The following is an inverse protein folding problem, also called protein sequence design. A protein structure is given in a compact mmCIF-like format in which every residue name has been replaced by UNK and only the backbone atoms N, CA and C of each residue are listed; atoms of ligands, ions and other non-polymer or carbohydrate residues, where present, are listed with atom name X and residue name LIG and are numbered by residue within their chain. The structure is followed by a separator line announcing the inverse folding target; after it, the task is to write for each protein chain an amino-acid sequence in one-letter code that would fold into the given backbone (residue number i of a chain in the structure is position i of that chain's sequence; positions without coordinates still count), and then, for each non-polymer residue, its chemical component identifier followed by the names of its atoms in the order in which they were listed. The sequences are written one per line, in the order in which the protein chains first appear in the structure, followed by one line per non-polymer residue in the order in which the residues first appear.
data_IF_094307948630
#
_entry.id   IF_094307948630
#
_cell.length_a   1.000
_cell.length_b   1.000
_cell.length_c   1.000
_cell.angle_alpha   90.00
_cell.angle_beta   90.00
_cell.angle_gamma   90.00
#
_symmetry.space_group_name_H-M   'P 1'
#
loop_
_entity.id
_entity.type
_entity.pdbx_description
1 polymer ?
#
# COMPACT_ATOMS: atom_id res chain seq x y z
N UNK A 1 13.72 7.46 -2.23
CA UNK A 1 13.82 7.81 -3.68
C UNK A 1 14.27 6.04 -4.35
N UNK A 2 14.62 5.44 -3.62
CA UNK A 2 15.02 4.22 -3.89
C UNK A 2 14.10 3.02 -4.57
N UNK A 3 12.62 3.41 -3.89
CA UNK A 3 11.58 2.82 -4.03
C UNK A 3 10.98 2.67 -5.43
N UNK A 4 10.95 3.64 -5.86
CA UNK A 4 10.48 3.99 -7.38
C UNK A 4 11.28 3.25 -8.34
N UNK A 5 12.86 3.51 -8.43
CA UNK A 5 13.87 2.49 -8.69
C UNK A 5 14.00 1.26 -9.07
N UNK A 6 13.35 0.67 -7.57
CA UNK A 6 12.87 -0.83 -7.72
C UNK A 6 11.67 -1.01 -8.27
N UNK A 7 10.54 -0.29 -8.23
CA UNK A 7 8.88 -0.66 -9.28
C UNK A 7 9.24 -0.78 -10.59
N UNK A 8 9.94 0.13 -11.31
CA UNK A 8 10.05 0.82 -12.20
C UNK A 8 12.08 1.47 -12.96
N UNK A 9 12.03 0.06 -13.12
CA UNK A 9 13.35 0.30 -13.65
C UNK A 9 13.96 0.94 -14.66
N UNK A 10 12.82 1.17 -15.27
CA UNK A 10 12.90 1.74 -16.89
C UNK A 10 13.48 3.43 -16.67
N UNK A 11 12.83 3.76 -15.61
CA UNK A 11 12.98 5.37 -15.09
C UNK A 11 14.49 5.69 -14.80
N UNK A 12 15.31 4.62 -14.70
CA UNK A 12 16.73 4.86 -14.57
C UNK A 12 17.60 6.70 -15.49
N UNK A 13 17.08 6.94 -16.49
CA UNK A 13 17.54 7.63 -17.43
C UNK A 13 17.22 8.79 -17.16
N UNK A 14 16.28 9.19 -15.88
CA UNK A 14 15.35 10.44 -16.19
C UNK A 14 16.47 11.56 -15.01
N UNK A 15 15.71 12.90 -15.21
CA UNK A 15 16.20 14.06 -14.29
C UNK A 15 16.14 13.53 -12.65
N UNK A 16 16.69 14.11 -11.57
CA UNK A 16 16.12 13.69 -10.32
C UNK A 16 14.88 14.71 -10.15
N UNK A 17 14.44 15.73 -11.23
CA UNK A 17 12.97 16.36 -11.07
C UNK A 17 12.06 15.81 -11.31
N UNK A 18 12.59 14.84 -12.56
CA UNK A 18 11.73 14.03 -13.40
C UNK A 18 11.43 12.66 -12.61
N UNK A 19 11.95 12.15 -11.99
CA UNK A 19 12.21 10.86 -11.02
C UNK A 19 11.12 11.39 -9.45
N UNK A 20 11.63 13.28 -9.16
CA UNK A 20 10.34 13.69 -7.76
C UNK A 20 8.98 13.02 -8.05
N UNK A 21 8.50 14.02 -9.92
CA UNK A 21 7.51 13.68 -10.02
C UNK A 21 6.34 12.50 -10.51
N UNK A 22 7.84 11.58 -10.62
CA UNK A 22 6.63 10.30 -11.04
C UNK A 22 6.85 9.85 -9.77
N UNK A 23 7.57 9.56 -9.00
CA UNK A 23 7.44 9.21 -7.35
C UNK A 23 6.37 9.82 -6.66
N UNK A 24 6.32 11.65 -6.94
CA UNK A 24 4.71 11.75 -6.33
C UNK A 24 3.22 11.45 -6.91
N UNK A 25 3.30 10.89 -8.28
CA UNK A 25 2.20 10.67 -8.67
C UNK A 25 1.84 8.54 -7.97
N UNK A 26 3.14 7.96 -8.24
CA UNK A 26 2.93 7.00 -7.69
C UNK A 26 2.36 6.68 -5.99
N UNK A 27 3.32 7.54 -5.61
CA UNK A 27 2.63 7.74 -4.12
C UNK A 27 1.34 8.23 -4.18
N UNK A 28 0.52 8.87 -4.55
CA UNK A 28 -0.37 9.33 -4.74
C UNK A 28 -1.29 8.16 -4.80
N UNK A 29 -1.08 7.57 -5.97
CA UNK A 29 -2.08 6.10 -6.56
C UNK A 29 -1.65 5.19 -5.19
N UNK A 30 -0.79 4.87 -5.10
CA UNK A 30 -0.58 3.74 -3.59
C UNK A 30 -1.82 4.47 -2.76
N UNK A 31 -1.29 5.46 -2.33
CA UNK A 31 -1.81 6.32 -0.70
C UNK A 31 -3.64 6.48 -1.15
N UNK A 32 -4.09 7.17 -2.37
CA UNK A 32 -5.40 7.29 -2.69
C UNK A 32 -5.95 5.57 -2.89
N UNK A 33 -5.31 5.17 -3.73
CA UNK A 33 -5.90 4.08 -5.11
C UNK A 33 -5.63 2.47 -3.87
N UNK A 34 -5.00 2.59 -2.69
CA UNK A 34 -4.75 1.08 -2.12
C UNK A 34 -4.97 1.42 -0.98
N UNK A 35 -4.21 2.23 0.04
CA UNK A 35 -4.11 2.49 1.13
C UNK A 35 -5.50 3.05 1.76
N UNK A 36 -5.71 3.78 0.97
CA UNK A 36 -6.83 4.78 1.79
C UNK A 36 -8.54 3.83 1.52
N UNK A 37 -8.33 2.65 0.56
CA UNK A 37 -9.31 1.78 0.19
C UNK A 37 -9.40 0.77 1.44
N UNK A 38 -8.05 0.44 1.86
CA UNK A 38 -7.96 -0.47 2.81
C UNK A 38 -8.29 -0.10 4.24
N UNK A 39 -8.05 1.35 4.16
CA UNK A 39 -8.55 1.73 5.79
C UNK A 39 -10.04 1.92 5.39
N UNK A 40 -10.67 2.04 4.79
CA UNK A 40 -12.27 2.46 4.39
C UNK A 40 -12.37 0.66 4.54
N UNK A 41 -12.06 -0.17 4.21
CA UNK A 41 -12.49 -1.68 4.58
C UNK A 41 -12.68 -2.26 5.69
N UNK A 42 -11.57 -1.04 6.80
CA UNK A 42 -10.92 -1.85 8.20
C UNK A 42 -9.72 -2.32 8.25
N UNK A 43 -9.83 -2.67 7.11
CA UNK A 43 -8.39 -3.67 6.99
C UNK A 43 -7.05 -3.09 7.46
N UNK A 44 -6.67 -1.89 7.07
CA UNK A 44 -5.67 -0.78 7.79
C UNK A 44 -6.14 0.51 8.81
N UNK A 45 -5.30 0.48 9.86
CA UNK A 45 -5.38 1.99 9.94
C UNK A 45 -4.14 3.06 9.44
N UNK A 46 -4.77 4.07 9.80
CA UNK A 46 -3.69 5.59 9.52
C UNK A 46 -3.84 6.16 10.83
N UNK A 47 -2.37 5.77 11.62
CA UNK A 47 -2.37 6.57 12.44
C UNK A 47 -1.92 8.22 12.23
N UNK A 48 -2.91 9.14 12.15
CA UNK A 48 -2.63 10.79 12.17
C UNK A 48 -2.43 11.38 13.46
N UNK A 49 -2.69 10.83 14.43
CA UNK A 49 -2.32 11.83 15.16
C UNK A 49 -1.44 13.29 15.20
N UNK A 50 -1.85 14.52 15.57
CA UNK A 50 -0.60 14.99 15.43
C UNK A 50 -0.56 15.64 13.90
N UNK A 51 -0.82 15.08 13.43
CA UNK A 51 -0.35 15.62 11.37
C UNK A 51 -1.15 16.46 10.63
N UNK A 52 -0.38 17.08 9.98
CA UNK A 52 -1.36 17.89 9.04
C UNK A 52 -2.20 17.22 8.18
N UNK A 53 -2.99 17.94 6.90
CA UNK A 53 -3.90 17.41 6.14
C UNK A 53 -2.82 16.53 5.12
N UNK A 54 -1.28 17.13 4.83
CA UNK A 54 -0.67 16.97 3.69
C UNK A 54 0.50 16.21 4.21
N UNK A 55 0.42 15.66 5.27
CA UNK A 55 1.71 14.60 6.11
C UNK A 55 0.91 13.54 6.02
N UNK A 56 1.80 12.37 5.85
CA UNK A 56 1.90 10.98 5.71
C UNK A 56 1.74 10.16 6.94
N UNK A 57 0.32 9.64 7.52
CA UNK A 57 0.34 9.13 8.27
C UNK A 57 0.74 7.65 8.46
N UNK A 58 0.77 6.68 9.18
CA UNK A 58 1.60 5.72 9.80
C UNK A 58 0.92 4.51 9.50
N UNK A 59 0.51 3.49 8.51
CA UNK A 59 -0.41 2.58 8.44
C UNK A 59 -0.21 1.23 9.32
N UNK A 60 -0.72 1.14 9.71
CA UNK A 60 -1.14 -0.50 10.48
C UNK A 60 -2.40 -1.22 9.60
N UNK A 61 -1.63 -2.92 10.49
CA UNK A 61 -2.59 -3.63 9.97
C UNK A 61 -3.67 -3.82 11.12
N UNK A 62 -4.73 -4.31 10.80
CA UNK A 62 -6.03 -3.91 11.62
C UNK A 62 -6.00 -5.68 12.04
N UNK A 63 -6.62 -6.30 13.38
CA UNK A 63 -7.07 -7.30 13.14
C UNK A 63 -8.10 -8.51 11.75
N UNK A 64 -8.95 -7.67 11.74
CA UNK A 64 -9.54 -7.97 10.38
C UNK A 64 -8.55 -8.09 9.22
N UNK A 65 -7.59 -7.50 9.02
CA UNK A 65 -6.47 -8.46 7.61
C UNK A 65 -5.81 -9.45 8.21
N UNK A 66 -6.05 -10.07 9.49
CA UNK A 66 -5.57 -11.56 9.72
C UNK A 66 -6.48 -12.22 9.46
N UNK A 67 -7.51 -11.93 10.07
CA UNK A 67 -8.75 -13.19 9.84
C UNK A 67 -9.00 -12.93 7.84
N UNK A 68 -9.17 -12.13 7.23
CA UNK A 68 -9.59 -12.20 5.65
C UNK A 68 -8.17 -12.93 5.75
N UNK A 69 -7.11 -12.86 5.63
CA UNK A 69 -5.50 -14.01 4.92
C UNK A 69 -6.16 -15.12 5.35
N UNK A 70 -6.34 -15.55 6.72
CA UNK A 70 -6.91 -16.92 6.79
C UNK A 70 -7.60 -17.58 6.16
N UNK A 71 -8.98 -17.17 5.81
CA UNK A 71 -10.15 -17.28 4.90
C UNK A 71 -9.50 -17.93 3.91
N UNK A 72 -8.85 -17.13 3.20
CA UNK A 72 -7.94 -17.51 1.83
C UNK A 72 -7.43 -18.56 1.89
N UNK A 73 -6.36 -18.64 2.65
CA UNK A 73 -5.60 -19.95 3.14
C UNK A 73 -6.55 -21.09 3.52
N UNK A 74 -7.25 -21.04 4.00
CA UNK A 74 -8.19 -22.39 4.73
C UNK A 74 -9.55 -22.77 3.12
N UNK A 75 -9.65 -21.62 2.66
CA UNK A 75 -9.97 -22.37 1.44
C UNK A 75 -9.39 -22.95 0.29
N UNK A 76 -8.21 -22.78 0.31
CA UNK A 76 -7.40 -22.86 -0.53
C UNK A 76 -6.55 -25.11 -0.44
N UNK A 77 -7.22 -24.98 0.86
CA UNK A 77 -6.46 -26.26 1.71
C UNK A 77 -7.69 -27.07 1.42
N UNK A 78 -9.24 -26.91 1.43
CA UNK A 78 -10.36 -27.94 1.17
C UNK A 78 -10.40 -27.99 -0.43
N UNK A 79 -9.08 -27.86 -1.28
CA UNK A 79 -9.85 -28.07 -2.64
C UNK A 79 -8.68 -29.60 -2.94
N UNK A 80 -8.27 -30.19 -2.05
CA UNK A 80 -7.50 -31.40 -1.98
C UNK A 80 -8.51 -32.58 -1.97
N UNK A 81 -9.07 -33.41 -2.47
CA UNK A 81 -9.29 -34.45 -3.11
C UNK A 81 -10.16 -35.58 -1.78
N UNK A 82 -11.27 -35.88 -2.22
CA UNK A 82 -11.57 -37.45 -1.83
C UNK A 82 -12.11 -37.80 -3.07
#
# INVERSE_FOLDING_TARGET
MDIVKILYPDTAHLSDTEITVEAWDLKFELQYGVLRRLCWLGLLFEAREGLNLLDDGTFHKTPLWAACLQLESDTQSDIGVH
#
